data_IF_927954468712
#
_entry.id   IF_927954468712
#
_cell.length_a   1.000
_cell.length_b   1.000
_cell.length_c   1.000
_cell.angle_alpha   90.00
_cell.angle_beta   90.00
_cell.angle_gamma   90.00
#
_symmetry.space_group_name_H-M   'P 1'
#
loop_
_entity.id
_entity.type
_entity.pdbx_description
1 polymer ?
#
# COMPACT_ATOMS: atom_id res chain seq x y z
N UNK A 1 26.31 -0.77 -0.06
CA UNK A 1 24.78 -1.44 0.42
C UNK A 1 24.64 -2.55 0.25
N UNK A 2 24.70 -3.26 -0.83
CA UNK A 2 24.34 -4.81 -0.65
C UNK A 2 25.73 -5.61 -0.76
N UNK A 3 26.52 -5.30 -0.26
CA UNK A 3 27.59 -6.49 -0.08
C UNK A 3 27.39 -7.64 1.07
N UNK A 4 26.68 -7.27 1.89
CA UNK A 4 26.34 -8.29 2.98
C UNK A 4 25.61 -9.37 2.67
N UNK A 5 24.89 -9.27 1.59
CA UNK A 5 23.55 -10.18 1.07
C UNK A 5 23.85 -10.72 0.18
N UNK A 6 25.08 -10.46 -0.89
CA UNK A 6 25.69 -10.75 -2.31
C UNK A 6 25.52 -11.98 -2.79
N UNK A 7 25.86 -13.18 -1.80
CA UNK A 7 25.80 -14.46 -2.56
C UNK A 7 24.37 -14.92 -2.48
N UNK A 8 23.90 -14.34 -1.30
CA UNK A 8 22.03 -14.74 -1.24
C UNK A 8 21.64 -14.83 -2.17
N UNK A 9 21.79 -13.54 -2.77
CA UNK A 9 20.69 -12.66 -3.88
C UNK A 9 20.79 -13.28 -5.33
N UNK A 10 22.53 -13.79 -5.66
CA UNK A 10 22.63 -14.27 -6.34
C UNK A 10 22.18 -15.31 -6.94
N UNK A 11 22.43 -16.33 -5.51
CA UNK A 11 21.92 -18.10 -5.08
C UNK A 11 20.36 -17.44 -6.08
N UNK A 12 19.16 -16.59 -5.34
CA UNK A 12 18.18 -16.74 -5.25
C UNK A 12 17.72 -16.68 -7.29
N UNK A 13 18.56 -15.64 -8.00
CA UNK A 13 18.54 -15.08 -9.06
C UNK A 13 19.13 -16.47 -9.84
N UNK A 14 19.65 -17.49 -9.37
CA UNK A 14 20.25 -18.84 -10.31
C UNK A 14 18.90 -19.18 -10.60
N UNK A 15 18.19 -19.66 -9.00
CA UNK A 15 17.40 -20.67 -8.72
C UNK A 15 16.20 -20.37 -10.14
N UNK A 16 16.29 -18.60 -9.95
CA UNK A 16 14.79 -18.17 -10.68
C UNK A 16 15.24 -18.60 -12.27
N UNK A 17 16.63 -18.02 -12.65
CA UNK A 17 16.75 -18.14 -14.36
C UNK A 17 16.82 -20.05 -14.56
N UNK A 18 17.37 -20.40 -13.94
CA UNK A 18 17.56 -22.34 -14.23
C UNK A 18 16.23 -22.65 -14.27
N UNK A 19 15.05 -22.55 -13.22
CA UNK A 19 13.75 -22.58 -13.04
C UNK A 19 12.95 -22.37 -14.79
N UNK A 20 13.43 -21.65 -14.91
CA UNK A 20 12.47 -20.71 -16.27
C UNK A 20 11.22 -20.25 -15.80
N UNK A 21 10.61 -20.33 -15.14
CA UNK A 21 9.12 -19.85 -14.43
C UNK A 21 9.49 -18.21 -13.53
N UNK A 22 9.25 -17.81 -14.62
CA UNK A 22 9.30 -15.95 -13.75
C UNK A 22 8.26 -15.16 -13.50
N UNK A 23 6.58 -15.66 -13.55
CA UNK A 23 5.61 -14.93 -13.27
C UNK A 23 4.89 -15.98 -11.97
N UNK A 24 4.47 -15.53 -11.48
CA UNK A 24 3.46 -16.44 -10.06
C UNK A 24 4.21 -17.54 -9.99
N UNK A 25 5.69 -17.41 -9.42
CA UNK A 25 6.45 -18.52 -9.38
C UNK A 25 6.56 -18.85 -7.72
N UNK A 26 7.60 -20.10 -7.37
CA UNK A 26 7.41 -20.31 -6.27
C UNK A 26 7.76 -19.29 -4.57
N UNK A 27 8.55 -18.46 -5.42
CA UNK A 27 9.45 -17.35 -4.62
C UNK A 27 8.13 -16.66 -4.66
N UNK A 28 7.14 -16.29 -4.99
CA UNK A 28 6.02 -15.62 -4.35
C UNK A 28 5.50 -15.87 -3.59
N UNK A 29 4.82 -17.86 -3.68
CA UNK A 29 4.12 -17.90 -2.87
C UNK A 29 4.95 -17.75 -1.58
N UNK A 30 6.14 -18.37 -1.66
CA UNK A 30 6.66 -18.46 -0.35
C UNK A 30 7.29 -16.65 0.38
N UNK A 31 7.39 -15.62 -0.62
CA UNK A 31 7.22 -14.45 0.63
C UNK A 31 6.06 -14.21 0.67
N UNK A 32 4.51 -14.30 -0.05
CA UNK A 32 3.59 -14.01 0.50
C UNK A 32 3.09 -14.61 2.23
N UNK A 33 3.90 -15.76 2.15
CA UNK A 33 3.99 -16.68 3.35
C UNK A 33 4.56 -16.33 4.22
N UNK A 34 5.91 -15.80 4.18
CA UNK A 34 6.94 -15.39 4.92
C UNK A 34 6.50 -13.64 5.31
N UNK A 35 5.92 -12.76 4.70
CA UNK A 35 5.35 -11.60 5.04
C UNK A 35 4.30 -11.42 5.39
N UNK A 36 3.19 -12.56 5.25
CA UNK A 36 2.49 -12.37 6.30
C UNK A 36 2.19 -13.09 7.62
N UNK A 37 3.25 -14.18 7.81
CA UNK A 37 4.09 -14.37 9.32
C UNK A 37 4.64 -12.82 10.18
N UNK A 38 5.50 -12.20 9.20
CA UNK A 38 6.24 -10.92 9.59
C UNK A 38 5.18 -10.01 10.13
N UNK A 39 4.37 -9.50 9.57
CA UNK A 39 3.07 -8.80 9.47
C UNK A 39 1.91 -9.36 10.19
N UNK A 40 1.83 -10.30 10.62
CA UNK A 40 1.03 -11.12 11.41
C UNK A 40 -0.13 -10.69 10.98
N UNK A 41 -0.39 -10.74 9.60
CA UNK A 41 -1.49 -11.51 9.20
C UNK A 41 -2.26 -12.79 8.64
N UNK A 42 -3.21 -12.63 8.42
CA UNK A 42 -3.88 -14.29 7.78
C UNK A 42 -3.56 -14.33 6.18
N UNK A 43 -3.42 -13.20 5.65
CA UNK A 43 -3.19 -13.10 4.18
C UNK A 43 -2.16 -12.17 3.49
N UNK A 44 -1.28 -12.32 2.21
CA UNK A 44 -0.39 -11.10 1.65
C UNK A 44 -0.53 -11.77 0.18
N UNK A 45 -0.96 -10.49 -0.44
CA UNK A 45 -0.72 -10.46 -2.45
C UNK A 45 -0.07 -9.56 -2.58
N UNK A 46 1.30 -10.24 -3.27
CA UNK A 46 1.98 -9.71 -4.46
C UNK A 46 1.35 -8.96 -5.30
N UNK A 47 1.80 -8.01 -5.35
CA UNK A 47 1.90 -6.74 -6.81
C UNK A 47 2.31 -5.90 -7.13
N UNK A 48 2.25 -4.92 -8.19
CA UNK A 48 3.17 -4.58 -9.13
C UNK A 48 4.01 -3.30 -8.45
N UNK A 49 3.53 -2.84 -7.25
CA UNK A 49 3.99 -1.53 -7.10
C UNK A 49 2.77 -1.32 -5.48
N UNK A 50 3.33 -0.43 -4.78
CA UNK A 50 2.49 0.68 -3.35
C UNK A 50 1.28 1.10 -3.82
N UNK A 51 1.38 1.74 -4.80
CA UNK A 51 -0.33 2.85 -5.60
C UNK A 51 -0.92 1.60 -6.00
N UNK A 52 -0.44 0.56 -6.94
CA UNK A 52 -1.52 -0.82 -6.52
C UNK A 52 -1.93 -1.25 -5.87
N UNK A 53 -1.16 -1.21 -4.82
CA UNK A 53 -1.52 -2.15 -3.78
C UNK A 53 -2.57 -1.57 -2.99
N UNK A 54 -2.83 0.13 -3.05
CA UNK A 54 -3.82 0.84 -2.34
C UNK A 54 -4.70 0.75 -3.26
N UNK A 55 -4.52 1.52 -4.42
CA UNK A 55 -5.85 0.81 -5.46
C UNK A 55 -6.41 -0.30 -5.29
N UNK A 56 -5.81 -0.97 -5.21
CA UNK A 56 -6.61 -2.76 -5.33
C UNK A 56 -7.74 -2.97 -4.02
N UNK A 57 -6.73 -2.36 -3.03
CA UNK A 57 -7.22 -2.80 -1.69
C UNK A 57 -8.64 -1.62 -1.62
N UNK A 58 -8.33 -0.43 -2.65
CA UNK A 58 -10.01 0.38 -2.40
C UNK A 58 -10.90 -0.02 -3.26
N UNK A 59 -10.67 -0.66 -4.01
CA UNK A 59 -11.49 -1.72 -5.06
C UNK A 59 -12.06 -3.27 -4.27
N UNK A 60 -11.36 -3.51 -3.77
CA UNK A 60 -11.81 -4.62 -2.71
C UNK A 60 -12.93 -4.40 -1.70
N UNK A 61 -12.55 -3.09 -1.02
CA UNK A 61 -13.84 -2.69 -0.64
C UNK A 61 -14.61 -1.66 -0.61
N UNK A 62 -14.90 -2.00 -2.16
CA UNK A 62 -15.88 -1.14 -3.10
C UNK A 62 -16.02 0.14 -3.09
N UNK A 63 -14.77 0.71 -2.61
CA UNK A 63 -14.71 2.17 -3.13
C UNK A 63 -14.44 2.73 -4.81
N UNK A 64 -15.48 3.81 -4.84
CA UNK A 64 -15.64 4.44 -6.43
C UNK A 64 -15.87 5.69 -6.45
N UNK A 65 -16.55 5.80 -7.81
CA UNK A 65 -17.41 7.24 -8.03
C UNK A 65 -18.61 7.32 -6.82
N UNK A 66 -18.57 8.57 -6.50
CA UNK A 66 -19.56 9.21 -5.58
C UNK A 66 -18.95 9.00 -3.73
N UNK A 67 -17.65 7.72 -4.10
CA UNK A 67 -17.19 8.14 -2.65
C UNK A 67 -16.32 8.99 -2.24
N UNK A 68 -15.87 9.10 -0.91
CA UNK A 68 -14.80 10.12 -0.25
C UNK A 68 -13.50 9.07 0.18
N UNK A 69 -12.32 9.60 0.12
CA UNK A 69 -11.59 8.87 1.18
C UNK A 69 -10.55 9.89 1.38
N UNK A 70 -10.43 9.97 2.77
CA UNK A 70 -9.72 10.69 3.29
C UNK A 70 -8.12 10.55 3.62
N UNK A 71 -7.19 11.58 2.93
CA UNK A 71 -5.72 11.20 2.95
C UNK A 71 -5.30 12.50 3.25
N UNK A 72 -3.79 12.36 3.91
CA UNK A 72 -3.11 12.99 4.70
C UNK A 72 -2.57 14.23 3.20
N UNK A 73 -2.82 15.84 3.23
CA UNK A 73 -2.62 16.70 2.85
C UNK A 73 -1.26 16.68 2.27
N UNK A 74 0.02 16.49 2.96
CA UNK A 74 1.41 16.48 2.92
C UNK A 74 2.25 14.26 2.95
N UNK A 75 1.20 13.97 2.19
CA UNK A 75 1.89 12.16 1.51
C UNK A 75 2.53 12.60 0.30
N UNK A 76 3.25 11.62 -0.37
CA UNK A 76 3.69 11.25 -1.68
C UNK A 76 2.27 11.28 -2.68
N UNK A 77 2.38 11.51 -3.25
CA UNK A 77 1.37 11.50 -4.73
C UNK A 77 0.66 10.21 -4.76
N UNK A 78 0.69 9.12 -4.76
CA UNK A 78 0.94 8.18 -4.92
C UNK A 78 -0.66 7.78 -3.94
N UNK A 79 -0.62 8.29 -2.98
CA UNK A 79 -2.20 8.01 -2.01
C UNK A 79 -2.78 8.54 -2.56
N UNK A 80 -2.93 9.92 -3.33
CA UNK A 80 -3.71 10.29 -3.95
C UNK A 80 -4.57 9.72 -5.55
N UNK A 81 -3.69 9.27 -6.37
CA UNK A 81 -3.93 9.12 -7.05
C UNK A 81 -4.17 7.52 -7.10
N UNK A 82 -3.98 6.63 -5.98
CA UNK A 82 -4.71 5.31 -5.60
C UNK A 82 -5.93 5.59 -5.73
N UNK A 83 -6.78 6.59 -4.96
CA UNK A 83 -8.03 7.13 -4.85
C UNK A 83 -8.62 8.21 -6.38
N UNK A 84 -8.51 8.45 -6.84
CA UNK A 84 -8.36 9.24 -7.75
C UNK A 84 -8.64 7.96 -9.04
N UNK A 85 -8.01 6.38 -9.01
CA UNK A 85 -8.04 5.73 -9.75
C UNK A 85 -8.95 5.06 -9.46
N UNK A 86 -9.64 4.63 -8.84
CA UNK A 86 -11.42 4.28 -8.07
C UNK A 86 -12.08 5.22 -8.75
N UNK A 87 -11.72 6.23 -8.98
CA UNK A 87 -12.93 7.14 -9.16
C UNK A 87 -13.61 7.88 -8.00
N UNK A 88 -12.73 7.44 -7.12
CA UNK A 88 -13.55 7.91 -5.78
C UNK A 88 -12.64 9.40 -5.85
N UNK A 89 -13.22 10.39 -4.58
CA UNK A 89 -12.71 11.76 -4.49
C UNK A 89 -11.71 11.70 -3.25
N UNK A 90 -10.28 12.15 -3.18
CA UNK A 90 -9.52 12.52 -2.31
C UNK A 90 -9.97 13.73 -1.37
N UNK A 91 -9.80 13.56 0.02
CA UNK A 91 -10.61 14.75 0.82
C UNK A 91 -9.37 14.78 1.75
N UNK A 92 -8.15 15.85 1.73
CA UNK A 92 -7.26 16.27 2.46
C UNK A 92 -7.84 16.47 3.78
N UNK A 93 -6.75 15.98 4.37
CA UNK A 93 -6.22 16.15 6.02
C UNK A 93 -5.68 16.73 6.38
N UNK A 94 -5.32 17.95 7.09
CA UNK A 94 -3.89 18.40 7.62
C UNK A 94 -2.76 17.57 8.90
N UNK A 95 -1.81 16.70 8.23
CA UNK A 95 -1.01 16.34 9.57
C UNK A 95 -0.69 16.84 10.78
N UNK A 96 -0.79 16.30 11.92
CA UNK A 96 0.19 16.84 13.02
C UNK A 96 1.74 16.99 12.78
N UNK A 97 2.17 18.44 13.27
CA UNK A 97 3.05 19.17 12.55
C UNK A 97 4.40 18.31 13.65
N UNK A 98 3.90 17.60 14.78
CA UNK A 98 4.51 17.18 15.84
C UNK A 98 5.33 15.46 15.01
N UNK A 99 4.73 15.21 13.89
CA UNK A 99 4.85 13.63 13.26
C UNK A 99 4.56 13.43 12.00
N UNK A 100 4.05 14.84 11.69
CA UNK A 100 3.63 14.44 10.08
C UNK A 100 3.23 13.44 9.84
N UNK A 101 2.56 13.07 10.36
CA UNK A 101 1.36 12.05 10.00
C UNK A 101 0.11 12.14 10.40
N UNK A 102 -1.18 12.54 9.41
CA UNK A 102 -2.76 12.60 9.64
C UNK A 102 -2.74 12.53 11.09
N UNK A 103 -3.64 13.73 11.26
CA UNK A 103 -4.09 14.21 12.40
C UNK A 103 -5.07 13.99 12.66
N UNK A 104 -5.41 13.54 13.77
CA UNK A 104 -6.57 12.41 14.53
C UNK A 104 -7.61 13.41 14.97
N UNK A 105 -7.27 14.82 15.48
CA UNK A 105 -8.25 15.53 16.00
C UNK A 105 -9.16 16.60 14.97
N UNK A 106 -8.32 16.45 13.65
CA UNK A 106 -9.05 17.01 12.46
C UNK A 106 -9.88 16.20 11.30
N UNK A 107 -9.75 14.58 11.77
CA UNK A 107 -11.02 13.79 10.96
C UNK A 107 -12.24 14.00 11.15
N UNK A 108 -12.94 14.22 12.74
CA UNK A 108 -14.06 14.47 12.44
C UNK A 108 -14.75 15.41 11.86
N UNK A 109 -13.70 16.79 11.53
CA UNK A 109 -14.74 17.94 10.89
C UNK A 109 -14.42 17.40 9.41
N UNK A 110 -13.68 16.44 8.78
CA UNK A 110 -13.17 16.03 7.36
C UNK A 110 -14.47 15.23 7.08
N UNK A 111 -15.64 14.45 7.91
CA UNK A 111 -16.41 13.45 7.53
C UNK A 111 -17.50 14.21 6.67
N UNK A 112 -18.07 13.43 6.14
CA UNK A 112 -19.09 13.69 5.19
C UNK A 112 -19.92 11.94 5.18
N UNK A 113 -21.42 11.99 4.89
CA UNK A 113 -22.13 10.90 4.38
C UNK A 113 -21.46 10.29 3.52
N UNK A 114 -20.54 10.85 2.18
CA UNK A 114 -20.14 10.19 1.11
C UNK A 114 -18.64 9.69 1.84
N UNK A 115 -17.95 9.97 2.95
CA UNK A 115 -16.98 9.47 3.31
C UNK A 115 -17.05 7.51 3.70
N UNK A 116 -16.16 7.00 3.01
CA UNK A 116 -15.97 5.40 2.63
C UNK A 116 -14.98 5.13 3.52
N UNK A 117 -13.83 6.21 3.64
CA UNK A 117 -12.52 5.73 4.16
C UNK A 117 -11.36 6.73 4.18
N UNK A 118 -10.52 5.81 5.26
CA UNK A 118 -9.23 7.02 5.99
C UNK A 118 -7.96 6.27 5.41
N UNK A 119 -7.27 6.88 4.58
CA UNK A 119 -6.03 6.20 4.39
C UNK A 119 -4.64 6.65 4.73
N UNK A 120 -4.61 6.59 6.19
CA UNK A 120 -3.54 7.21 6.74
C UNK A 120 -1.97 6.54 6.40
N UNK A 121 -0.83 7.34 6.53
CA UNK A 121 0.21 7.26 5.91
C UNK A 121 1.31 6.91 7.28
N UNK A 122 2.43 6.16 7.04
CA UNK A 122 2.90 5.95 8.16
C UNK A 122 4.38 6.59 8.00
N UNK A 123 4.05 7.87 7.90
CA UNK A 123 5.36 8.80 7.72
C UNK A 123 6.38 8.97 8.59
N UNK A 124 7.99 8.33 8.29
CA UNK A 124 9.00 8.69 8.66
C UNK A 124 9.20 7.68 9.80
#
# INVERSE_FOLDING_TARGET
MHAAIREEVLSAMSRVYDSNWYVLGPEVTEFEQAYSAFNQVAHTVGVGNGLEALALALRALGIGPSHEVLVPSNTYIATWLAVSQVGATPVPVEPDPATSNLDPARLEAALTPRTRAILPVHLY
#
